data_IF_672404096839
#
_entry.id   IF_672404096839
#
_cell.length_a   1.000
_cell.length_b   1.000
_cell.length_c   1.000
_cell.angle_alpha   90.00
_cell.angle_beta   90.00
_cell.angle_gamma   90.00
#
_symmetry.space_group_name_H-M   'P 1'
#
loop_
_entity.id
_entity.type
_entity.pdbx_description
1 polymer ?
#
# COMPACT_ATOMS: atom_id res chain seq x y z
N UNK A 1 12.26 14.65 14.28
CA UNK A 1 12.27 13.29 14.83
C UNK A 1 10.70 13.39 15.17
N UNK A 2 10.21 14.06 16.08
CA UNK A 2 8.98 14.60 17.08
C UNK A 2 7.59 15.29 15.69
N UNK A 3 8.47 15.50 14.53
CA UNK A 3 7.00 16.69 13.61
C UNK A 3 5.80 15.34 12.98
N UNK A 4 6.54 14.17 13.23
CA UNK A 4 5.30 13.09 12.17
C UNK A 4 4.14 12.64 13.56
N UNK A 5 4.54 13.17 14.63
CA UNK A 5 2.96 12.68 15.40
C UNK A 5 2.09 13.63 15.61
N UNK A 6 2.30 15.12 14.84
CA UNK A 6 1.44 15.74 14.75
C UNK A 6 0.57 15.74 13.67
N UNK A 7 0.46 14.94 13.15
CA UNK A 7 -0.25 14.44 11.56
C UNK A 7 -1.41 13.86 11.67
N UNK A 8 -2.19 13.61 13.21
CA UNK A 8 -3.17 12.47 13.11
C UNK A 8 -4.28 13.83 13.38
N UNK A 9 -4.03 15.03 12.88
CA UNK A 9 -5.31 16.10 13.89
C UNK A 9 -5.23 17.53 13.06
N UNK A 10 -5.55 17.83 12.02
CA UNK A 10 -6.03 18.61 10.64
C UNK A 10 -7.31 19.80 11.48
N UNK A 11 -8.04 19.95 11.91
CA UNK A 11 -9.16 20.74 12.73
C UNK A 11 -9.86 21.26 11.42
N UNK A 12 -9.25 22.01 10.59
CA UNK A 12 -9.94 22.93 9.35
C UNK A 12 -9.00 22.88 8.46
N UNK A 13 -9.96 22.08 7.25
CA UNK A 13 -9.39 22.37 5.84
C UNK A 13 -8.55 23.53 5.22
N UNK A 14 -9.11 24.53 5.54
CA UNK A 14 -8.10 25.79 4.98
C UNK A 14 -6.73 25.99 5.72
N UNK A 15 -6.89 25.94 7.18
CA UNK A 15 -5.76 25.71 8.25
C UNK A 15 -4.64 24.07 7.76
N UNK A 16 -5.34 23.53 7.31
CA UNK A 16 -4.49 22.27 7.29
C UNK A 16 -3.59 22.37 5.84
N UNK A 17 -4.03 23.04 4.75
CA UNK A 17 -4.09 23.31 3.52
C UNK A 17 -3.05 24.30 3.73
N UNK A 18 -3.57 25.68 4.39
CA UNK A 18 -1.92 26.73 4.06
C UNK A 18 -0.58 25.86 5.32
N UNK A 19 -1.53 25.64 6.38
CA UNK A 19 0.17 24.78 6.97
C UNK A 19 0.90 23.54 5.97
N UNK A 20 0.50 22.97 5.45
CA UNK A 20 0.93 22.03 4.46
C UNK A 20 1.86 22.93 3.52
N UNK A 21 1.23 23.86 2.80
CA UNK A 21 1.62 24.95 2.01
C UNK A 21 3.14 25.31 2.77
N UNK A 22 3.05 26.01 3.90
CA UNK A 22 3.99 26.77 5.05
C UNK A 22 4.77 25.33 4.96
N UNK A 23 4.59 24.56 5.13
CA UNK A 23 5.77 23.68 5.56
C UNK A 23 6.49 22.45 4.42
N UNK A 24 5.68 22.65 3.43
CA UNK A 24 6.37 21.88 2.60
C UNK A 24 6.46 22.41 0.81
N UNK A 25 6.06 24.03 1.08
CA UNK A 25 5.81 24.71 -0.16
C UNK A 25 4.90 24.81 -1.65
N UNK A 26 4.58 24.99 -2.16
CA UNK A 26 3.68 25.44 -3.46
C UNK A 26 3.80 24.04 -4.30
N UNK A 27 5.30 23.74 -4.28
CA UNK A 27 6.12 22.77 -5.36
C UNK A 27 5.22 21.21 -5.33
N UNK A 28 5.41 21.05 -3.80
CA UNK A 28 5.40 19.18 -3.58
C UNK A 28 4.27 19.25 -2.25
N UNK A 29 2.67 18.93 -2.77
CA UNK A 29 1.82 18.41 -2.04
C UNK A 29 1.80 17.40 -1.52
N UNK A 30 2.78 16.73 -1.86
CA UNK A 30 2.66 15.40 -1.08
C UNK A 30 3.46 15.10 0.22
N UNK A 31 2.92 13.90 0.99
CA UNK A 31 3.03 14.06 2.57
C UNK A 31 3.64 11.99 2.26
N UNK A 32 5.01 12.97 2.85
CA UNK A 32 5.90 10.99 3.17
C UNK A 32 5.13 10.56 4.80
N UNK A 33 4.86 9.01 4.62
CA UNK A 33 4.66 8.72 5.35
C UNK A 33 5.83 7.53 6.17
N UNK A 34 6.23 7.60 6.89
CA UNK A 34 7.77 6.69 7.56
C UNK A 34 7.01 5.61 8.57
N UNK A 35 7.36 4.30 8.44
CA UNK A 35 7.37 3.59 10.09
C UNK A 35 8.83 3.80 10.84
N UNK A 36 8.21 3.33 12.13
CA UNK A 36 9.65 3.23 12.84
C UNK A 36 9.63 1.87 12.79
N UNK A 37 10.64 1.50 12.96
CA UNK A 37 11.53 0.18 13.62
C UNK A 37 10.95 -0.17 14.42
N UNK A 38 11.05 -1.50 14.84
CA UNK A 38 9.98 -2.42 15.91
C UNK A 38 11.66 -2.70 16.97
N UNK A 39 12.98 -2.38 16.83
CA UNK A 39 14.24 -2.46 17.17
C UNK A 39 13.91 -4.22 17.92
N UNK A 40 14.15 -4.88 18.64
CA UNK A 40 15.02 -6.22 19.14
C UNK A 40 13.49 -6.85 19.11
N UNK A 41 12.13 -6.55 18.39
CA UNK A 41 11.05 -6.84 18.48
C UNK A 41 10.67 -7.36 16.87
N UNK A 42 11.48 -6.95 16.03
CA UNK A 42 11.61 -6.87 15.12
C UNK A 42 11.51 -8.28 14.13
N UNK A 43 10.68 -8.96 13.44
CA UNK A 43 10.98 -10.24 12.93
C UNK A 43 11.98 -10.42 11.99
N UNK A 44 12.99 -11.31 11.96
CA UNK A 44 14.17 -11.68 11.61
C UNK A 44 14.12 -12.64 10.89
N UNK A 45 13.21 -13.52 10.81
CA UNK A 45 12.80 -14.95 9.88
C UNK A 45 12.52 -14.14 8.06
N UNK A 46 12.55 -15.64 7.36
CA UNK A 46 12.42 -15.30 6.11
C UNK A 46 10.95 -15.27 5.66
N UNK A 47 10.78 -13.89 4.70
CA UNK A 47 9.36 -13.53 4.56
C UNK A 47 8.85 -13.28 3.01
N UNK A 48 8.23 -13.86 2.54
CA UNK A 48 7.46 -14.29 1.45
C UNK A 48 5.77 -13.40 1.72
N UNK A 49 5.34 -13.23 0.25
CA UNK A 49 4.29 -12.08 0.39
C UNK A 49 3.62 -13.09 -0.69
N UNK A 50 2.33 -13.59 -0.15
CA UNK A 50 1.24 -14.14 -0.98
C UNK A 50 0.49 -12.79 -1.53
N UNK A 51 0.32 -12.82 -3.55
CA UNK A 51 -0.91 -11.28 -3.72
C UNK A 51 -1.15 -12.15 -4.50
N UNK A 52 -2.63 -11.43 -5.43
CA UNK A 52 -3.95 -12.28 -6.07
C UNK A 52 -4.79 -10.70 -6.35
N UNK A 53 -5.55 -10.84 -7.32
CA UNK A 53 -6.08 -10.56 -8.41
C UNK A 53 -7.19 -9.43 -7.25
N UNK A 54 -7.52 -10.09 -6.20
CA UNK A 54 -7.75 -9.77 -4.46
C UNK A 54 -7.26 -8.63 -4.50
N UNK A 55 -6.32 -8.66 -4.07
CA UNK A 55 -5.35 -8.11 -3.06
C UNK A 55 -5.73 -6.08 -3.53
N UNK A 56 -5.84 -5.31 -2.84
CA UNK A 56 -6.34 -4.01 -2.96
C UNK A 56 -5.67 -3.28 -1.83
N UNK A 57 -5.67 -1.76 -1.88
CA UNK A 57 -5.52 -0.94 -1.35
C UNK A 57 -4.44 -0.59 -0.13
N UNK A 58 -4.90 -1.48 1.07
CA UNK A 58 -3.26 -0.91 2.33
C UNK A 58 -2.80 -3.22 1.71
N UNK A 59 -3.22 -3.75 1.27
CA UNK A 59 -2.22 -5.01 0.77
C UNK A 59 -1.35 -4.47 -0.30
N UNK A 60 -1.79 -3.88 -1.04
CA UNK A 60 -1.24 -3.19 -2.64
C UNK A 60 0.19 -2.59 -2.44
N UNK A 61 -0.14 -1.40 -1.27
CA UNK A 61 0.99 -0.54 -0.44
C UNK A 61 1.95 -1.27 -0.27
N UNK A 62 1.86 -2.50 0.47
CA UNK A 62 2.82 -3.14 1.41
C UNK A 62 3.53 -4.10 0.48
N UNK A 63 2.69 -4.63 -0.46
CA UNK A 63 3.48 -5.36 -2.04
C UNK A 63 4.59 -4.27 -2.63
N UNK A 64 4.20 -3.23 -2.85
CA UNK A 64 4.41 -2.51 -3.87
C UNK A 64 5.76 -2.04 -2.74
N UNK A 65 5.78 -1.94 -1.50
CA UNK A 65 6.90 -1.32 -0.61
C UNK A 65 7.75 -2.60 -0.56
N UNK A 66 7.37 -3.87 0.08
CA UNK A 66 8.28 -4.86 -0.12
C UNK A 66 9.05 -5.01 -1.59
N UNK A 67 8.67 -5.01 -2.83
CA UNK A 67 8.87 -5.35 -3.56
C UNK A 67 10.15 -4.21 -4.56
N UNK A 68 9.82 -2.64 -4.01
CA UNK A 68 10.72 -1.75 -4.35
C UNK A 68 11.96 -1.55 -3.44
N UNK A 69 11.63 -1.83 -2.11
CA UNK A 69 12.74 -2.07 -0.96
C UNK A 69 13.53 -3.80 -0.68
N UNK A 70 12.99 -4.37 -1.80
CA UNK A 70 13.60 -5.61 -1.98
C UNK A 70 13.66 -6.47 -1.02
N UNK A 71 12.73 -6.25 0.21
CA UNK A 71 12.30 -6.68 1.57
C UNK A 71 11.25 -8.15 1.43
N UNK A 72 10.51 -8.71 0.96
CA UNK A 72 10.26 -9.75 0.53
C UNK A 72 9.82 -10.31 -0.96
N UNK A 73 10.50 -10.90 -1.75
CA UNK A 73 9.63 -11.46 -2.70
C UNK A 73 8.00 -11.91 -3.02
N UNK A 74 7.34 -11.59 -3.75
CA UNK A 74 6.16 -11.62 -4.08
C UNK A 74 5.61 -12.78 -4.86
N UNK A 75 4.98 -13.64 -4.65
CA UNK A 75 4.43 -15.01 -5.23
C UNK A 75 2.78 -14.75 -5.90
N UNK A 76 2.34 -14.87 -6.47
CA UNK A 76 1.17 -14.85 -6.75
C UNK A 76 0.65 -14.25 -8.21
N UNK A 77 -0.40 -13.55 -8.15
CA UNK A 77 -0.78 -12.95 -9.66
C UNK A 77 -0.70 -11.27 -9.60
N UNK A 78 -1.05 -10.23 -10.52
CA UNK A 78 -0.72 -9.30 -10.13
C UNK A 78 -1.88 -8.64 -9.55
N UNK A 79 -1.41 -7.57 -8.83
CA UNK A 79 -3.11 -7.13 -7.65
C UNK A 79 -4.11 -6.63 -8.76
N UNK A 80 -4.45 -5.80 -7.60
CA UNK A 80 -5.56 -5.07 -8.67
C UNK A 80 -5.78 -3.75 -8.87
N UNK A 81 -4.95 -3.04 -8.55
CA UNK A 81 -4.52 -1.64 -8.75
C UNK A 81 -5.48 -0.78 -8.23
N UNK A 82 -5.66 -0.89 -7.07
CA UNK A 82 -7.14 -0.30 -5.99
C UNK A 82 -6.64 0.17 -4.95
N UNK A 83 -5.88 1.49 -5.30
CA UNK A 83 -5.21 1.92 -4.25
C UNK A 83 -5.36 3.57 -3.78
N UNK A 84 -6.00 3.92 -4.61
CA UNK A 84 -6.62 5.65 -4.42
C UNK A 84 -7.56 5.98 -3.19
N UNK A 85 -7.15 6.70 -2.50
CA UNK A 85 -7.69 7.64 -1.54
C UNK A 85 -8.83 8.10 -1.85
N UNK A 86 -10.06 8.16 -1.31
CA UNK A 86 -11.48 8.37 -1.83
C UNK A 86 -11.96 9.12 -0.17
N UNK A 87 -12.72 10.41 -0.55
CA UNK A 87 -13.68 11.09 0.20
C UNK A 87 -15.28 10.30 0.13
N UNK A 88 -15.85 10.28 1.26
CA UNK A 88 -17.29 10.38 1.31
C UNK A 88 -17.58 11.94 1.45
N UNK A 89 -18.79 12.52 0.54
CA UNK A 89 -19.52 13.33 0.49
C UNK A 89 -21.07 12.98 0.78
N UNK A 90 -21.81 13.61 1.50
CA UNK A 90 -23.21 13.68 1.28
C UNK A 90 -23.93 14.17 0.52
N UNK A 91 -25.05 13.56 0.10
CA UNK A 91 -25.73 14.28 -1.00
C UNK A 91 -26.99 14.57 -1.05
N UNK A 92 -27.54 14.22 0.69
CA UNK A 92 -29.01 14.68 0.81
C UNK A 92 -29.68 13.54 0.71
N UNK A 93 -30.48 13.11 1.61
CA UNK A 93 -31.13 12.32 2.09
C UNK A 93 -30.76 10.55 2.54
N UNK A 94 -29.62 10.87 3.15
CA UNK A 94 -28.84 9.85 4.20
C UNK A 94 -27.69 9.28 3.23
N UNK A 95 -27.81 9.54 2.12
CA UNK A 95 -26.62 9.30 0.71
C UNK A 95 -25.25 9.89 1.03
N UNK A 96 -24.46 9.05 0.88
CA UNK A 96 -22.93 9.63 0.30
C UNK A 96 -22.48 9.31 -0.91
N UNK A 97 -21.79 9.91 -1.44
CA UNK A 97 -20.74 9.51 -2.41
C UNK A 97 -19.32 9.03 -2.16
N UNK A 98 -18.67 8.48 -2.78
CA UNK A 98 -17.34 8.49 -2.36
C UNK A 98 -16.44 8.77 -3.62
N UNK A 99 -15.85 9.60 -3.78
CA UNK A 99 -15.36 10.92 -4.29
C UNK A 99 -13.14 10.25 -4.63
N UNK A 100 -12.78 9.91 -5.76
CA UNK A 100 -11.28 10.04 -5.46
C UNK A 100 -10.96 11.39 -5.37
N UNK A 101 -9.86 11.26 -3.71
CA UNK A 101 -9.60 12.77 -3.71
C UNK A 101 -7.83 12.58 -3.71
N UNK A 102 -7.28 11.48 -3.51
CA UNK A 102 -5.56 11.45 -3.66
C UNK A 102 -5.28 10.18 -4.66
N UNK A 103 -3.91 10.29 -5.16
CA UNK A 103 -3.68 9.54 -5.33
C UNK A 103 -2.33 8.89 -4.71
N UNK A 104 -2.03 7.41 -4.72
CA UNK A 104 -1.10 7.27 -3.70
C UNK A 104 0.53 6.83 -4.75
N UNK A 105 1.42 7.31 -4.82
CA UNK A 105 2.79 6.81 -4.93
C UNK A 105 3.81 5.94 -4.50
N UNK A 106 4.45 5.03 -5.22
CA UNK A 106 5.55 4.69 -4.32
C UNK A 106 6.58 5.79 -3.86
N UNK A 107 7.70 5.38 -2.95
CA UNK A 107 8.90 5.86 -2.83
C UNK A 107 9.73 6.22 -4.15
N UNK A 108 9.60 5.45 -4.72
CA UNK A 108 10.00 5.77 -6.27
C UNK A 108 9.37 6.34 -7.69
N UNK A 109 8.29 6.95 -7.21
CA UNK A 109 6.74 7.88 -7.53
C UNK A 109 6.30 7.45 -8.68
N UNK A 110 6.61 5.43 -8.18
CA UNK A 110 5.31 4.95 -9.34
C UNK A 110 3.76 4.22 -8.99
N UNK A 111 2.97 4.89 -9.81
CA UNK A 111 1.40 4.83 -9.54
C UNK A 111 0.97 3.30 -9.75
N UNK A 112 0.42 3.07 -8.52
CA UNK A 112 -0.02 1.80 -8.62
C UNK A 112 -1.52 1.60 -9.37
N UNK A 113 -2.55 2.86 -8.98
CA UNK A 113 -3.55 2.62 -8.99
C UNK A 113 -3.92 2.65 -10.51
N UNK A 114 -4.88 1.66 -10.66
CA UNK A 114 -5.37 0.94 -12.51
C UNK A 114 -3.62 0.49 -13.34
N UNK A 115 -3.16 0.30 -12.45
CA UNK A 115 -1.99 -0.77 -13.05
C UNK A 115 -1.48 -2.19 -12.20
N UNK A 116 -1.69 -1.88 -10.89
CA UNK A 116 -1.79 -3.17 -9.52
C UNK A 116 0.21 -3.21 -9.67
N UNK A 117 0.49 -4.00 -8.76
CA UNK A 117 1.49 -4.98 -8.04
C UNK A 117 1.72 -6.48 -9.02
N UNK A 118 2.76 -6.40 -9.75
CA UNK A 118 3.22 -7.78 -10.64
C UNK A 118 4.47 -8.56 -9.08
N UNK A 119 4.07 -9.95 -9.25
CA UNK A 119 4.83 -10.66 -8.42
C UNK A 119 6.01 -10.81 -8.99
N UNK A 120 7.25 -11.20 -7.99
CA UNK A 120 8.57 -11.87 -9.04
C UNK A 120 8.14 -13.07 -9.11
N UNK A 121 7.34 -13.75 -8.88
CA UNK A 121 7.07 -15.24 -9.53
C UNK A 121 5.47 -15.47 -9.61
N UNK A 122 5.26 -15.31 -10.64
CA UNK A 122 3.79 -15.64 -11.32
C UNK A 122 3.32 -16.92 -11.05
N UNK A 123 2.23 -17.20 -10.08
CA UNK A 123 1.35 -18.55 -10.37
C UNK A 123 0.27 -18.24 -9.88
N UNK A 124 -0.62 -18.76 -10.59
CA UNK A 124 -2.04 -18.87 -10.84
C UNK A 124 -2.87 -19.93 -9.83
N UNK A 125 -3.98 -19.64 -9.09
CA UNK A 125 -4.87 -20.32 -8.27
C UNK A 125 -5.29 -20.95 -9.09
N UNK A 126 -5.08 -22.64 -9.03
CA UNK A 126 -5.98 -23.57 -9.30
C UNK A 126 -7.42 -23.60 -8.99
N UNK A 127 -8.58 -24.37 -10.35
CA UNK A 127 -9.63 -24.35 -10.00
C UNK A 127 -9.72 -25.48 -8.58
N UNK A 128 -8.76 -26.44 -8.44
CA UNK A 128 -8.74 -27.38 -7.11
C UNK A 128 -8.96 -26.65 -6.08
N UNK A 129 -9.75 -26.51 -4.97
CA UNK A 129 -9.61 -26.39 -3.45
C UNK A 129 -8.98 -27.08 -2.78
N UNK A 130 -8.65 -28.17 -3.37
CA UNK A 130 -7.83 -29.07 -2.16
C UNK A 130 -5.94 -28.45 -1.99
N UNK A 131 -5.56 -28.09 -3.34
CA UNK A 131 -4.54 -27.87 -3.56
C UNK A 131 -4.20 -26.14 -3.13
N UNK A 132 -3.01 -25.30 -2.93
CA UNK A 132 -2.92 -24.45 -3.00
C UNK A 132 -1.48 -24.04 -3.74
N UNK A 133 -1.31 -23.46 -4.94
CA UNK A 133 -0.07 -23.59 -5.49
C UNK A 133 0.69 -22.51 -5.49
N UNK A 134 -0.41 -21.39 -5.13
CA UNK A 134 0.34 -20.28 -4.52
C UNK A 134 1.65 -20.86 -3.16
N UNK A 135 0.64 -20.75 -2.49
CA UNK A 135 1.29 -21.41 -0.96
C UNK A 135 2.45 -22.39 -1.04
N UNK A 136 2.22 -23.61 -2.28
CA UNK A 136 3.34 -24.62 -2.37
C UNK A 136 4.55 -23.89 -2.67
N UNK A 137 4.05 -22.90 -4.13
CA UNK A 137 5.72 -22.13 -4.43
C UNK A 137 6.34 -20.91 -3.36
N UNK A 138 5.64 -20.20 -2.55
CA UNK A 138 5.77 -19.48 -1.37
C UNK A 138 6.90 -20.41 -0.39
N UNK A 139 5.97 -21.51 -0.06
CA UNK A 139 7.05 -22.29 0.88
C UNK A 139 8.45 -22.72 -0.13
N UNK A 140 8.26 -23.10 -1.28
CA UNK A 140 9.35 -23.51 -1.74
C UNK A 140 10.36 -21.77 -1.99
N UNK A 141 9.79 -20.95 -2.26
CA UNK A 141 10.76 -19.72 -2.51
C UNK A 141 11.24 -19.47 -1.08
N UNK A 142 10.77 -19.44 0.14
CA UNK A 142 10.53 -19.46 1.13
C UNK A 142 12.14 -19.83 1.98
N UNK A 143 12.09 -21.25 1.37
CA UNK A 143 13.25 -22.43 1.67
C UNK A 143 14.59 -22.01 0.91
N UNK A 144 14.30 -21.26 -0.27
CA UNK A 144 15.69 -21.20 -0.86
C UNK A 144 16.27 -19.30 -0.26
N UNK A 145 15.50 -19.07 0.29
CA UNK A 145 16.23 -17.58 0.79
C UNK A 145 17.07 -18.04 2.15
#
# INVERSE_FOLDING_TARGET
MDDLKTFGWIPNRKAGLLWLVAKYGLSDPSVRVETEGLGTTSFQGRTVLLVDEATTGAGERIAAFAAEEGLAPLVGTRTAGQVICSDSKAVGNDFFVRIPSRAWYTPRKRLIEGVGVEPDVHVTQGDDSSRDPQLDKAMEVARGL
#
